data_IF_199129004592
#
_entry.id   IF_199129004592
#
_cell.length_a   1.000
_cell.length_b   1.000
_cell.length_c   1.000
_cell.angle_alpha   90.00
_cell.angle_beta   90.00
_cell.angle_gamma   90.00
#
_symmetry.space_group_name_H-M   'P 1'
#
loop_
_entity.id
_entity.type
_entity.pdbx_description
1 polymer ?
#
# COMPACT_ATOMS: atom_id res chain seq x y z
N UNK A 1 -0.96 4.71 27.92
CA UNK A 1 -1.41 3.49 27.53
C UNK A 1 -2.63 3.11 26.79
N UNK A 2 -3.95 3.20 28.01
CA UNK A 2 -5.04 3.05 27.07
C UNK A 2 -5.37 3.54 25.72
N UNK A 3 -5.25 4.98 25.59
CA UNK A 3 -4.93 5.67 24.63
C UNK A 3 -4.29 4.97 23.34
N UNK A 4 -3.35 4.76 23.65
CA UNK A 4 -2.26 3.95 22.47
C UNK A 4 -2.96 2.29 21.84
N UNK A 5 -3.39 2.06 23.12
CA UNK A 5 -4.50 0.66 22.30
C UNK A 5 -5.09 1.08 21.77
N UNK A 6 -6.01 2.09 22.09
CA UNK A 6 -7.40 2.15 21.31
C UNK A 6 -6.80 2.63 20.03
N UNK A 7 -5.54 3.63 19.16
CA UNK A 7 -5.72 3.65 18.31
C UNK A 7 -5.13 2.75 17.98
N UNK A 8 -4.10 1.79 17.95
CA UNK A 8 -3.42 0.42 17.79
C UNK A 8 -4.63 -0.41 16.96
N UNK A 9 -5.56 -0.68 17.91
CA UNK A 9 -6.93 -1.81 17.26
C UNK A 9 -7.60 -1.10 16.36
N UNK A 10 -7.97 0.41 16.24
CA UNK A 10 -8.54 0.55 15.17
C UNK A 10 -7.72 0.65 13.95
N UNK A 11 -6.13 0.76 13.65
CA UNK A 11 -5.17 0.73 13.03
C UNK A 11 -5.32 -0.82 12.27
N UNK A 12 -5.61 -1.75 13.09
CA UNK A 12 -5.50 -3.13 12.94
C UNK A 12 -6.79 -3.46 12.60
N UNK A 13 -8.12 -2.85 12.83
CA UNK A 13 -8.81 -3.07 11.85
C UNK A 13 -9.14 -2.74 10.90
N UNK A 14 -8.57 -1.81 10.68
CA UNK A 14 -8.20 -1.10 9.23
C UNK A 14 -7.44 -1.65 8.30
N UNK A 15 -6.87 -2.06 9.17
CA UNK A 15 -5.65 -3.45 8.07
C UNK A 15 -6.30 -4.15 7.71
N UNK A 16 -7.01 -4.92 8.36
CA UNK A 16 -8.09 -6.26 8.92
C UNK A 16 -9.24 -6.08 7.79
N UNK A 17 -10.05 -4.83 7.42
CA UNK A 17 -11.11 -4.49 6.65
C UNK A 17 -10.33 -4.11 5.17
N UNK A 18 -9.00 -3.57 4.91
CA UNK A 18 -8.47 -3.41 3.70
C UNK A 18 -7.55 -4.60 2.97
N UNK A 19 -7.32 -5.45 3.75
CA UNK A 19 -7.08 -6.39 3.45
C UNK A 19 -7.79 -7.86 2.51
N UNK A 20 -9.06 -7.64 3.43
CA UNK A 20 -9.90 -8.23 3.32
C UNK A 20 -11.05 -7.66 1.77
N UNK A 21 -11.06 -6.47 1.76
CA UNK A 21 -11.63 -5.82 0.21
C UNK A 21 -11.04 -5.59 -0.65
N UNK A 22 -9.27 -5.92 -0.19
CA UNK A 22 -8.27 -6.27 -1.11
C UNK A 22 -8.58 -7.64 -2.50
N UNK A 23 -9.63 -8.42 -2.00
CA UNK A 23 -10.06 -9.64 -2.81
C UNK A 23 -11.31 -9.26 -3.43
N UNK A 24 -11.76 -8.35 -3.55
CA UNK A 24 -13.07 -7.68 -4.07
C UNK A 24 -12.13 -7.26 -5.24
N UNK A 25 -13.41 -7.06 -6.56
CA UNK A 25 -12.76 -6.11 -7.59
C UNK A 25 -13.03 -4.58 -7.60
N UNK A 26 -12.12 -4.17 -6.94
CA UNK A 26 -12.10 -2.91 -6.31
C UNK A 26 -11.61 -1.91 -7.44
N UNK A 27 -10.68 -2.68 -8.50
CA UNK A 27 -10.09 -1.71 -9.54
C UNK A 27 -10.65 -0.96 -10.51
N UNK A 28 -11.83 -1.05 -10.73
CA UNK A 28 -12.85 -0.15 -11.64
C UNK A 28 -12.73 1.26 -10.04
N UNK A 29 -12.94 1.41 -9.03
CA UNK A 29 -12.49 2.53 -8.48
C UNK A 29 -11.17 3.35 -8.35
N UNK A 30 -10.34 2.27 -8.70
CA UNK A 30 -8.81 2.77 -8.60
C UNK A 30 -7.46 2.99 -9.48
N UNK A 31 -8.43 2.48 -10.91
CA UNK A 31 -7.79 2.75 -12.04
C UNK A 31 -8.22 2.87 -13.18
N UNK A 32 -8.41 3.56 -14.40
CA UNK A 32 -9.10 3.61 -15.34
C UNK A 32 -8.51 2.88 -16.63
N UNK A 33 -6.74 2.18 -15.89
CA UNK A 33 -6.19 1.79 -17.16
C UNK A 33 -6.90 0.23 -17.02
N UNK A 34 -7.32 -0.63 -17.94
CA UNK A 34 -8.01 -1.85 -18.19
C UNK A 34 -6.93 -2.81 -17.42
N UNK A 35 -7.73 -3.52 -16.36
CA UNK A 35 -6.87 -4.39 -15.64
C UNK A 35 -6.06 -5.52 -16.21
N UNK A 36 -6.02 -5.15 -17.44
CA UNK A 36 -5.20 -6.22 -18.28
C UNK A 36 -3.83 -6.09 -18.60
N UNK A 37 -3.85 -4.25 -18.59
CA UNK A 37 -2.45 -3.40 -19.04
C UNK A 37 -1.17 -3.92 -18.30
N UNK A 38 -1.97 -3.74 -16.62
CA UNK A 38 -0.57 -3.50 -15.80
C UNK A 38 -0.11 -5.33 -15.33
N UNK A 39 -0.67 -6.24 -15.94
CA UNK A 39 0.13 -7.44 -15.79
C UNK A 39 1.34 -7.88 -16.61
N UNK A 40 2.35 -8.08 -15.83
CA UNK A 40 3.61 -8.07 -16.89
C UNK A 40 3.24 -9.56 -17.05
N UNK A 41 3.26 -9.63 -18.67
CA UNK A 41 3.52 -11.08 -19.06
C UNK A 41 3.08 -12.09 -19.00
N UNK A 42 1.50 -12.24 -19.05
CA UNK A 42 1.08 -13.67 -18.80
C UNK A 42 0.84 -14.12 -17.56
N UNK A 43 0.37 -13.32 -16.55
CA UNK A 43 -0.37 -12.73 -15.08
C UNK A 43 -1.22 -13.32 -14.90
N UNK A 44 -2.04 -12.79 -16.01
CA UNK A 44 -3.59 -12.71 -16.23
C UNK A 44 -4.40 -14.06 -16.98
N UNK A 45 -5.41 -14.78 -16.34
CA UNK A 45 -6.13 -15.22 -17.58
C UNK A 45 -7.79 -15.08 -17.30
N UNK A 46 -8.20 -15.30 -18.05
CA UNK A 46 -9.74 -15.50 -18.51
C UNK A 46 -10.52 -16.60 -17.82
N UNK A 47 -11.70 -16.12 -16.77
CA UNK A 47 -11.87 -16.69 -15.87
C UNK A 47 -13.55 -16.89 -15.68
N UNK A 48 -14.55 -17.58 -16.61
CA UNK A 48 -15.74 -17.11 -16.39
C UNK A 48 -15.98 -15.97 -17.10
N UNK A 49 -15.42 -15.33 -18.00
CA UNK A 49 -15.39 -14.10 -18.73
C UNK A 49 -14.78 -12.47 -18.03
N UNK A 50 -14.44 -12.76 -17.04
CA UNK A 50 -14.05 -12.01 -16.10
C UNK A 50 -12.74 -12.63 -16.08
N UNK A 51 -11.65 -11.24 -16.42
CA UNK A 51 -10.41 -11.80 -16.00
C UNK A 51 -9.39 -11.42 -14.56
N UNK A 52 -8.82 -12.30 -14.18
CA UNK A 52 -8.08 -12.57 -13.24
C UNK A 52 -6.65 -12.80 -13.25
N UNK A 53 -5.83 -12.26 -12.19
CA UNK A 53 -4.44 -12.91 -11.78
C UNK A 53 -4.69 -13.83 -12.11
N UNK A 54 -3.50 -14.72 -12.92
CA UNK A 54 -3.24 -16.04 -12.99
C UNK A 54 -2.93 -16.36 -11.80
N UNK A 55 -3.47 -18.03 -11.54
CA UNK A 55 -3.28 -18.79 -10.68
C UNK A 55 -1.90 -18.57 -9.71
N UNK A 56 -1.70 -17.71 -8.69
CA UNK A 56 -1.01 -17.59 -7.61
C UNK A 56 0.29 -16.01 -7.43
N UNK A 57 -0.48 -15.39 -8.53
CA UNK A 57 -0.18 -14.24 -8.44
C UNK A 57 -0.31 -13.19 -7.19
N UNK A 58 0.36 -13.25 -6.26
CA UNK A 58 -0.13 -12.20 -5.15
C UNK A 58 0.07 -10.90 -5.04
N UNK A 59 0.80 -10.01 -6.07
CA UNK A 59 0.86 -8.62 -6.24
C UNK A 59 -0.16 -7.87 -6.65
N UNK A 60 -1.65 -8.52 -7.17
CA UNK A 60 -2.34 -7.47 -7.09
C UNK A 60 -3.31 -7.30 -5.88
N UNK A 61 -3.30 -8.34 -4.83
CA UNK A 61 -4.23 -8.27 -3.73
C UNK A 61 -3.12 -7.03 -2.55
N UNK A 62 -1.63 -7.66 -3.05
CA UNK A 62 -1.13 -6.65 -1.96
C UNK A 62 -0.91 -4.93 -2.31
N UNK A 63 -1.48 -4.53 -3.90
CA UNK A 63 -1.41 -3.45 -4.38
C UNK A 63 -2.66 -3.05 -3.58
N UNK A 64 -3.90 -3.14 -4.44
CA UNK A 64 -5.14 -3.27 -3.79
C UNK A 64 -5.69 -2.92 -1.92
N UNK A 65 -4.79 -3.58 -1.57
CA UNK A 65 -4.75 -3.36 0.02
C UNK A 65 -3.87 -2.09 0.35
N UNK A 66 -2.82 -1.80 -0.45
CA UNK A 66 -2.14 -1.06 -0.15
C UNK A 66 -2.92 1.26 -0.72
N UNK A 67 -3.58 0.62 -1.63
CA UNK A 67 -4.28 1.60 -2.53
C UNK A 67 -5.38 1.91 -1.50
N UNK A 68 -6.19 1.02 -0.88
CA UNK A 68 -7.48 0.74 0.33
C UNK A 68 -6.74 1.74 1.45
N UNK A 69 -5.24 1.10 1.85
CA UNK A 69 -4.86 1.80 3.38
C UNK A 69 -4.95 3.32 3.42
N UNK A 70 -3.83 3.45 2.13
CA UNK A 70 -3.49 4.78 1.73
C UNK A 70 -4.58 5.98 1.67
N UNK A 71 -6.16 5.47 1.17
CA UNK A 71 -7.46 6.06 0.97
C UNK A 71 -7.66 6.46 2.44
N UNK A 72 -7.87 5.44 3.19
CA UNK A 72 -8.26 5.44 4.45
C UNK A 72 -7.35 6.03 5.15
N UNK A 73 -5.97 6.30 4.96
CA UNK A 73 -5.19 7.26 5.84
C UNK A 73 -5.12 8.64 5.52
N UNK A 74 -5.30 9.10 4.01
CA UNK A 74 -5.85 10.21 3.79
C UNK A 74 -6.91 10.95 3.98
N UNK A 75 -8.16 9.75 4.15
CA UNK A 75 -9.16 10.08 5.04
C UNK A 75 -9.37 10.64 6.37
N UNK A 76 -8.37 9.71 7.14
CA UNK A 76 -8.07 10.24 8.72
C UNK A 76 -7.04 11.03 8.62
N UNK A 77 -6.25 11.10 7.82
CA UNK A 77 -5.24 12.50 8.28
C UNK A 77 -6.00 13.93 8.06
N UNK A 78 -7.45 13.70 6.98
CA UNK A 78 -8.31 15.14 7.13
C UNK A 78 -8.78 14.97 7.84
N UNK A 79 -9.20 14.27 8.54
CA UNK A 79 -10.31 13.81 10.11
C UNK A 79 -9.26 14.21 11.06
N UNK A 80 -8.29 14.58 10.86
CA UNK A 80 -7.01 14.58 12.10
C UNK A 80 -7.11 16.21 12.14
N UNK A 81 -7.27 17.01 11.51
CA UNK A 81 -7.52 18.72 11.40
C UNK A 81 -8.56 19.21 12.45
N UNK A 82 -9.82 18.07 12.63
CA UNK A 82 -10.58 18.39 13.21
C UNK A 82 -10.93 18.02 15.10
N UNK A 83 -9.25 17.42 14.71
CA UNK A 83 -8.89 16.85 16.43
C UNK A 83 -7.51 17.24 17.09
N UNK A 84 -7.67 17.45 17.96
CA UNK A 84 -6.14 17.04 18.80
C UNK A 84 -5.80 15.94 18.27
N UNK A 85 -4.29 15.86 18.09
CA UNK A 85 -3.56 14.58 17.84
C UNK A 85 -3.13 14.47 19.26
N UNK A 86 -3.99 13.64 19.86
CA UNK A 86 -3.58 12.99 20.84
C UNK A 86 -3.00 11.52 20.95
N UNK A 87 -2.50 10.79 21.73
CA UNK A 87 -2.01 9.18 21.69
C UNK A 87 -2.60 8.23 20.86
N UNK A 88 -3.68 8.50 21.15
CA UNK A 88 -4.54 7.56 19.97
C UNK A 88 -4.49 7.39 18.69
N UNK A 89 -4.66 8.33 18.03
CA UNK A 89 -4.38 9.22 17.06
C UNK A 89 -2.91 9.16 16.00
N UNK A 90 -1.45 9.33 16.88
CA UNK A 90 -0.48 9.13 16.63
C UNK A 90 -0.24 7.63 16.64
N UNK A 91 -0.79 6.85 17.39
CA UNK A 91 -0.81 5.51 17.52
C UNK A 91 -0.96 4.67 16.70
N UNK A 92 -2.78 5.11 15.65
CA UNK A 92 -2.62 4.60 14.61
C UNK A 92 -2.27 5.11 13.21
N UNK A 93 -1.70 6.43 13.55
CA UNK A 93 -0.90 6.42 12.19
C UNK A 93 0.41 5.51 12.24
N UNK A 94 0.83 5.99 13.32
CA UNK A 94 2.01 5.05 13.25
C UNK A 94 2.02 3.85 12.77
N UNK A 95 1.06 2.90 13.22
CA UNK A 95 0.45 1.29 12.82
C UNK A 95 0.54 1.91 11.23
N UNK A 96 -0.91 2.71 11.18
CA UNK A 96 -1.60 2.53 9.62
C UNK A 96 -0.11 2.58 8.26
N UNK A 97 0.84 3.91 8.72
CA UNK A 97 1.48 3.85 7.84
C UNK A 97 2.75 2.50 7.84
N UNK A 98 2.82 1.79 8.98
CA UNK A 98 3.96 0.57 8.55
C UNK A 98 2.98 -0.19 7.93
N UNK A 99 1.89 -0.50 7.69
CA UNK A 99 0.96 -1.64 6.82
C UNK A 99 0.94 -1.34 5.73
N UNK A 100 0.85 -0.16 5.38
CA UNK A 100 0.91 0.86 4.08
C UNK A 100 2.18 0.50 3.22
N UNK A 101 3.67 0.61 4.26
CA UNK A 101 4.78 0.41 3.60
C UNK A 101 4.93 -1.01 3.38
N UNK A 102 4.37 -2.20 4.34
CA UNK A 102 4.64 -3.76 4.32
C UNK A 102 3.67 -3.79 2.86
N UNK A 103 2.45 -3.30 3.12
CA UNK A 103 2.02 -4.06 1.98
C UNK A 103 2.36 -3.21 0.32
N UNK A 104 3.06 -1.71 0.47
CA UNK A 104 3.46 -1.77 -1.03
C UNK A 104 4.71 -2.53 -1.17
N UNK A 105 5.58 -2.39 0.05
CA UNK A 105 6.93 -3.68 -0.65
C UNK A 105 6.67 -5.18 -0.96
N UNK A 106 5.29 -6.10 -0.44
CA UNK A 106 5.24 -6.86 -0.91
C UNK A 106 4.80 -7.00 -1.95
N UNK A 107 3.50 -5.56 -2.58
CA UNK A 107 3.27 -5.78 -3.90
C UNK A 107 4.63 -5.56 -4.94
N UNK A 108 5.79 -4.65 -4.61
CA UNK A 108 6.84 -4.88 -5.25
C UNK A 108 7.46 -6.22 -5.92
N UNK A 109 7.85 -6.97 -4.55
CA UNK A 109 8.60 -7.68 -4.53
C UNK A 109 7.45 -9.22 -5.05
N UNK A 110 6.44 -9.21 -5.18
CA UNK A 110 5.74 -10.01 -5.98
C UNK A 110 5.59 -9.82 -7.23
N UNK A 111 5.59 -8.43 -7.76
CA UNK A 111 5.32 -8.08 -9.34
C UNK A 111 6.18 -8.05 -10.08
N UNK A 112 7.86 -7.81 -9.18
CA UNK A 112 8.57 -7.98 -10.53
C UNK A 112 10.16 -8.18 -9.79
N UNK A 113 11.11 -9.28 -10.23
CA UNK A 113 12.18 -9.30 -10.41
C UNK A 113 13.73 -8.24 -10.01
N UNK A 114 13.07 -7.15 -11.18
CA UNK A 114 13.95 -6.15 -11.70
C UNK A 114 13.79 -4.51 -10.80
N UNK A 115 13.70 -5.09 -9.49
CA UNK A 115 13.54 -3.94 -8.41
C UNK A 115 14.85 -3.48 -8.45
N UNK A 116 15.39 -2.14 -8.32
CA UNK A 116 15.77 -1.62 -7.56
C UNK A 116 15.97 -0.53 -6.32
N UNK A 117 16.11 -0.44 -5.25
CA UNK A 117 15.74 0.42 -4.50
C UNK A 117 16.73 1.61 -3.82
N UNK A 118 16.43 2.53 -4.07
CA UNK A 118 17.51 3.69 -3.27
C UNK A 118 16.63 4.83 -2.29
N UNK A 119 17.41 5.35 -1.76
CA UNK A 119 16.71 6.29 -0.89
C UNK A 119 15.66 7.27 -1.62
N UNK A 120 14.44 7.18 -1.27
CA UNK A 120 13.34 7.70 -1.88
C UNK A 120 12.86 7.78 -3.31
N UNK A 121 13.18 6.41 -3.98
CA UNK A 121 12.97 6.45 -5.12
C UNK A 121 13.77 5.00 -5.32
N UNK A 122 12.83 4.11 -6.00
CA UNK A 122 12.61 2.91 -6.73
C UNK A 122 12.93 2.99 -8.09
N UNK A 123 13.52 1.92 -8.78
CA UNK A 123 13.57 1.63 -10.42
C UNK A 123 13.10 0.35 -10.28
N UNK A 124 12.19 0.05 -11.70
CA UNK A 124 12.04 -1.09 -12.21
C UNK A 124 12.49 -0.90 -13.51
N UNK A 125 13.50 -2.07 -14.18
CA UNK A 125 14.18 -2.27 -15.60
C UNK A 125 13.00 -3.38 -16.22
N UNK A 126 12.37 -2.56 -17.26
CA UNK A 126 11.14 -3.51 -17.76
C UNK A 126 11.66 -3.37 -19.32
N UNK A 127 11.67 -4.65 -20.06
CA UNK A 127 11.46 -5.18 -21.50
C UNK A 127 10.79 -4.68 -22.11
N UNK A 128 10.52 -3.85 -22.98
CA UNK A 128 9.50 -3.42 -23.61
C UNK A 128 10.04 -3.57 -25.18
N UNK A 129 9.55 -4.48 -26.08
CA UNK A 129 9.53 -4.14 -27.90
C UNK A 129 11.48 -4.45 -28.33
N UNK A 130 11.34 -5.23 -27.37
CA UNK A 130 13.33 -5.50 -27.83
C UNK A 130 14.12 -4.79 -26.65
N UNK A 131 13.69 -3.52 -26.24
CA UNK A 131 14.62 -2.22 -25.78
C UNK A 131 14.72 -2.13 -24.27
N UNK A 132 15.20 -2.26 -23.25
CA UNK A 132 14.90 -2.26 -21.71
C UNK A 132 14.80 -0.45 -21.50
N UNK A 133 13.81 -0.25 -20.91
CA UNK A 133 13.39 0.65 -20.67
C UNK A 133 13.72 0.70 -19.02
N UNK A 134 14.03 1.61 -18.32
CA UNK A 134 14.29 1.87 -16.49
C UNK A 134 13.28 2.91 -16.25
N UNK A 135 12.11 2.82 -15.94
CA UNK A 135 11.25 3.58 -14.64
C UNK A 135 12.01 3.97 -13.68
N UNK A 136 11.32 5.33 -12.94
CA UNK A 136 11.71 6.02 -11.95
C UNK A 136 10.50 6.03 -11.22
N UNK A 137 10.83 5.91 -9.70
CA UNK A 137 9.36 5.79 -9.07
C UNK A 137 9.63 6.81 -8.24
N UNK A 138 8.82 7.38 -7.18
CA UNK A 138 9.19 7.74 -5.78
C UNK A 138 8.67 6.52 -4.98
N UNK A 139 9.86 6.28 -3.70
CA UNK A 139 9.25 5.56 -2.77
C UNK A 139 8.15 5.87 -1.86
N UNK A 140 7.18 5.49 -1.96
CA UNK A 140 5.78 6.44 -0.93
C UNK A 140 6.21 5.20 0.21
N UNK A 141 6.10 3.79 0.02
CA UNK A 141 6.89 3.01 1.33
C UNK A 141 8.11 3.77 2.50
N UNK A 142 8.97 4.59 1.85
CA UNK A 142 10.01 5.34 2.47
C UNK A 142 8.92 6.46 3.41
N UNK A 143 8.36 7.01 3.04
CA UNK A 143 7.48 8.22 3.28
C UNK A 143 6.67 7.76 4.35
N UNK A 144 5.90 6.78 4.35
CA UNK A 144 5.13 6.18 5.47
C UNK A 144 5.97 5.72 6.62
N UNK A 145 7.44 4.99 6.16
CA UNK A 145 8.07 4.57 7.66
C UNK A 145 8.90 5.91 8.06
N UNK A 146 9.13 6.74 6.98
CA UNK A 146 9.56 7.85 8.18
C UNK A 146 8.45 8.80 8.86
N UNK A 147 7.40 8.81 8.36
CA UNK A 147 6.06 9.46 9.24
C UNK A 147 5.46 8.43 10.22
N UNK A 148 5.64 7.06 9.95
CA UNK A 148 5.48 6.10 11.41
C UNK A 148 6.95 6.74 12.34
N UNK A 149 8.03 6.45 12.04
CA UNK A 149 8.41 6.92 13.05
C UNK A 149 8.52 8.31 13.97
N UNK A 150 8.51 9.15 13.15
CA UNK A 150 7.91 10.69 13.62
C UNK A 150 6.80 10.29 14.48
N UNK A 151 5.79 9.62 14.59
CA UNK A 151 4.79 9.34 15.45
C UNK A 151 4.87 8.72 16.45
N UNK A 152 5.70 7.77 16.33
CA UNK A 152 6.74 7.04 17.73
C UNK A 152 7.17 7.65 18.12
N UNK A 153 7.92 8.73 17.68
CA UNK A 153 9.11 9.53 18.58
C UNK A 153 7.90 10.51 19.34
N UNK A 154 7.23 11.15 18.64
CA UNK A 154 5.95 11.59 19.22
C UNK A 154 5.57 11.17 20.22
N UNK A 155 4.68 9.89 20.55
CA UNK A 155 4.30 9.16 21.65
C UNK A 155 5.32 8.89 22.29
N UNK A 156 6.86 8.65 22.82
CA UNK A 156 8.13 8.99 23.25
C UNK A 156 8.50 9.87 24.16
N UNK A 157 8.35 11.18 23.24
CA UNK A 157 8.33 12.23 24.28
C UNK A 157 7.08 12.93 25.03
N UNK A 158 6.14 12.35 25.25
CA UNK A 158 5.57 12.62 26.07
C UNK A 158 5.52 11.88 27.57
#
# INVERSE_FOLDING_TARGET
MRRVLVGVLLAALSIAVAAAAAALPIWPLVSDEPYYSLYPNGSLVVVNGVIEPRTGAMWPYFYNATAILVFLFFASFIASFFVEMGEAVRAFFAVISIAIAVFHYLSLVTMTNSLALYPLIYTITLKYHGNTIQQYYLDIGQIFIIYSIYNIWKLLEK
#
